data_IF_290644232375
#
_entry.id   IF_290644232375
#
_cell.length_a   1.000
_cell.length_b   1.000
_cell.length_c   1.000
_cell.angle_alpha   90.00
_cell.angle_beta   90.00
_cell.angle_gamma   90.00
#
_symmetry.space_group_name_H-M   'P 1'
#
loop_
_entity.id
_entity.type
_entity.pdbx_description
1 polymer ?
#
# COMPACT_ATOMS: atom_id res chain seq x y z
N UNK A 1 -17.74 -8.61 15.92
CA UNK A 1 -16.53 -7.62 16.06
C UNK A 1 -17.13 -7.19 15.11
N UNK A 2 -17.59 -5.39 15.18
CA UNK A 2 -17.61 -4.42 14.59
C UNK A 2 -16.18 -3.62 13.96
N UNK A 3 -15.31 -3.70 12.54
CA UNK A 3 -14.56 -3.52 12.40
C UNK A 3 -14.42 -2.40 11.52
N UNK A 4 -13.63 -1.22 11.32
CA UNK A 4 -13.28 -0.53 10.25
C UNK A 4 -12.13 -0.56 9.46
N UNK A 5 -11.98 -1.08 8.60
CA UNK A 5 -10.47 -0.82 7.70
C UNK A 5 -10.01 0.30 7.25
N UNK A 6 -9.21 0.73 7.85
CA UNK A 6 -8.44 1.67 7.00
C UNK A 6 -7.50 1.59 6.25
N UNK A 7 -7.40 2.47 4.80
CA UNK A 7 -5.94 1.93 3.67
C UNK A 7 -6.25 2.93 3.02
N UNK A 8 -4.85 2.64 2.46
CA UNK A 8 -4.75 3.23 0.94
C UNK A 8 -4.73 1.82 -0.14
N UNK A 9 -5.85 2.12 -0.78
CA UNK A 9 -5.74 0.70 -2.28
C UNK A 9 -6.07 1.32 -3.12
N UNK A 10 -4.64 1.85 -4.00
CA UNK A 10 -4.82 1.68 -5.59
C UNK A 10 -4.56 0.46 -5.97
N UNK A 11 -5.00 -0.75 -5.95
CA UNK A 11 -4.93 -2.33 -6.42
C UNK A 11 -5.70 -3.08 -6.06
N UNK A 12 -6.62 -2.78 -5.35
CA UNK A 12 -7.64 -3.50 -4.53
C UNK A 12 -7.55 -4.57 -3.72
N UNK A 13 -5.87 -4.51 -3.64
CA UNK A 13 -5.59 -6.12 -2.86
C UNK A 13 -5.75 -5.74 -1.04
N UNK A 14 -6.15 -4.68 -0.66
CA UNK A 14 -6.84 -4.35 0.98
C UNK A 14 -8.32 -4.85 0.83
N UNK A 15 -9.02 -4.82 -0.13
CA UNK A 15 -10.64 -5.22 -0.06
C UNK A 15 -10.80 -6.74 0.26
N UNK A 16 -9.46 -7.62 -0.24
CA UNK A 16 -9.68 -8.99 -0.16
C UNK A 16 -9.13 -9.10 1.76
N UNK A 17 -8.52 -8.15 2.35
CA UNK A 17 -8.23 -8.34 3.75
C UNK A 17 -10.07 -8.08 4.43
N UNK A 18 -10.59 -6.88 3.86
CA UNK A 18 -11.67 -6.60 4.22
C UNK A 18 -12.85 -7.72 3.82
N UNK A 19 -12.57 -8.74 3.07
CA UNK A 19 -13.47 -9.38 2.67
C UNK A 19 -13.03 -11.25 3.56
N UNK A 20 -12.07 -11.17 3.77
CA UNK A 20 -11.26 -12.37 4.82
C UNK A 20 -12.68 -11.90 6.11
N UNK A 21 -12.21 -10.73 6.62
CA UNK A 21 -12.53 -10.14 7.47
C UNK A 21 -14.45 -10.73 7.24
N UNK A 22 -14.76 -10.56 6.99
CA UNK A 22 -16.39 -10.94 6.75
C UNK A 22 -16.88 -12.25 6.59
N UNK A 23 -15.90 -12.79 5.74
CA UNK A 23 -16.09 -14.44 6.02
C UNK A 23 -15.66 -14.75 7.44
N UNK A 24 -15.33 -14.25 8.35
CA UNK A 24 -15.33 -14.83 9.48
C UNK A 24 -16.10 -14.28 10.34
N UNK A 25 -17.24 -13.41 9.99
CA UNK A 25 -18.19 -13.37 10.73
C UNK A 25 -18.13 -11.71 11.33
N UNK A 26 -16.90 -11.34 10.46
CA UNK A 26 -17.34 -9.95 11.19
C UNK A 26 -18.10 -8.66 10.87
N UNK A 27 -18.59 -7.69 11.08
CA UNK A 27 -19.15 -6.88 10.33
C UNK A 27 -18.06 -5.68 10.09
N UNK A 28 -17.79 -5.80 8.31
CA UNK A 28 -16.46 -4.59 8.15
C UNK A 28 -16.92 -3.25 7.49
N UNK A 29 -16.59 -2.12 7.41
CA UNK A 29 -16.46 -1.07 6.96
C UNK A 29 -15.41 -0.53 6.35
N UNK A 30 -14.99 -0.59 4.85
CA UNK A 30 -13.86 -0.26 4.58
C UNK A 30 -13.79 1.25 3.91
N UNK A 31 -12.77 1.59 4.18
CA UNK A 31 -12.04 3.60 4.13
C UNK A 31 -11.25 3.43 3.53
N UNK A 32 -11.43 3.20 2.27
CA UNK A 32 -10.69 3.10 1.03
C UNK A 32 -10.09 4.76 0.89
N UNK A 33 -8.96 5.40 1.26
CA UNK A 33 -8.52 7.00 1.15
C UNK A 33 -8.06 7.24 -0.09
N UNK A 34 -7.44 6.06 -0.59
CA UNK A 34 -7.22 6.15 -2.27
C UNK A 34 -7.99 6.97 -2.80
N UNK A 35 -9.21 6.88 -2.58
CA UNK A 35 -10.68 7.87 -3.69
C UNK A 35 -10.53 8.84 -2.97
N UNK A 36 -9.98 9.36 -2.26
CA UNK A 36 -10.06 10.90 -1.69
C UNK A 36 -8.97 11.61 -2.49
N UNK A 37 -9.65 12.54 -3.32
CA UNK A 37 -9.02 13.04 -4.52
C UNK A 37 -8.59 14.55 -3.58
N UNK A 38 -6.98 14.66 -3.54
CA UNK A 38 -6.68 15.84 -2.98
C UNK A 38 -6.21 16.81 -4.27
N UNK A 39 -6.82 17.92 -4.86
CA UNK A 39 -6.21 18.92 -5.53
C UNK A 39 -5.54 19.99 -4.82
N UNK A 40 -4.50 20.64 -4.85
CA UNK A 40 -4.23 22.12 -4.89
C UNK A 40 -4.69 23.14 -5.45
N UNK A 41 -5.58 24.26 -4.89
CA UNK A 41 -6.23 25.39 -5.01
C UNK A 41 -5.62 26.12 -6.05
N UNK A 42 -4.24 26.20 -5.54
CA UNK A 42 -3.34 27.05 -6.33
C UNK A 42 -2.10 26.79 -6.56
N UNK A 43 -1.22 27.28 -7.38
CA UNK A 43 0.07 26.82 -7.58
C UNK A 43 1.11 27.25 -6.40
N UNK A 44 0.60 28.76 -5.74
CA UNK A 44 0.98 28.76 -4.54
C UNK A 44 0.46 28.10 -3.21
N UNK A 45 0.02 27.30 -3.23
CA UNK A 45 -0.59 26.38 -2.47
C UNK A 45 0.70 24.82 -2.59
N UNK A 46 0.98 24.93 -3.84
CA UNK A 46 1.64 23.77 -4.00
C UNK A 46 3.40 24.19 -3.25
N UNK A 47 3.39 25.58 -3.41
CA UNK A 47 4.95 25.75 -2.99
C UNK A 47 5.09 26.55 -1.31
N UNK A 48 3.89 26.60 -0.78
CA UNK A 48 3.33 26.67 0.72
C UNK A 48 3.27 25.23 0.97
N UNK A 49 3.05 23.98 0.26
CA UNK A 49 3.16 22.42 1.21
C UNK A 49 4.50 22.00 0.59
N UNK A 50 5.62 22.75 -0.47
CA UNK A 50 7.08 21.81 0.23
C UNK A 50 7.51 23.19 0.76
N UNK A 51 7.28 24.16 1.10
CA UNK A 51 7.86 24.62 2.65
C UNK A 51 7.48 24.31 3.84
N UNK A 52 6.32 23.37 4.12
CA UNK A 52 5.87 22.91 5.11
C UNK A 52 6.58 21.15 5.06
N UNK A 53 6.75 20.60 4.06
CA UNK A 53 7.29 19.52 3.94
C UNK A 53 8.70 19.50 4.43
N UNK A 54 9.41 20.46 3.62
CA UNK A 54 10.83 21.20 4.14
C UNK A 54 11.46 21.34 5.38
N UNK A 55 10.90 22.10 6.02
CA UNK A 55 11.22 23.01 7.24
C UNK A 55 9.97 22.40 8.43
N UNK A 56 8.73 21.99 7.99
CA UNK A 56 8.11 21.80 9.72
C UNK A 56 7.66 20.47 9.45
N UNK A 57 8.06 19.49 8.40
CA UNK A 57 7.93 17.99 8.07
C UNK A 57 6.38 17.56 8.07
N UNK A 58 5.61 18.92 7.76
CA UNK A 58 4.36 18.54 7.87
C UNK A 58 3.98 18.72 6.19
N UNK A 59 2.44 18.01 5.88
CA UNK A 59 1.78 17.96 4.20
C UNK A 59 0.36 18.12 3.87
N UNK A 60 -0.04 18.49 3.25
CA UNK A 60 -1.22 19.67 3.48
C UNK A 60 -2.15 18.18 2.64
N UNK A 61 -1.47 17.02 1.98
CA UNK A 61 -2.15 15.93 1.36
C UNK A 61 -2.42 15.10 2.59
N UNK A 62 -1.41 14.92 3.57
CA UNK A 62 -1.62 14.11 4.61
C UNK A 62 -2.63 14.30 5.68
N UNK A 63 -2.74 15.80 5.72
CA UNK A 63 -4.29 16.22 6.61
C UNK A 63 -5.24 16.38 6.37
N UNK A 64 -5.35 16.69 4.61
CA UNK A 64 -6.55 16.11 3.80
C UNK A 64 -7.70 14.71 4.35
N UNK A 65 -6.44 13.94 4.34
CA UNK A 65 -6.59 12.29 4.23
C UNK A 65 -6.92 12.10 5.55
N UNK A 66 -6.38 12.68 6.87
CA UNK A 66 -6.79 12.61 8.06
C UNK A 66 -8.05 13.09 8.37
N UNK A 67 -8.18 14.17 7.55
CA UNK A 67 -9.79 15.08 7.87
C UNK A 67 -10.74 14.17 7.08
N UNK A 68 -10.63 13.90 6.12
CA UNK A 68 -11.53 13.23 5.53
C UNK A 68 -12.14 11.79 6.00
N UNK A 69 -10.70 10.95 6.45
CA UNK A 69 -10.99 9.64 6.95
C UNK A 69 -12.10 10.25 8.90
N UNK A 70 -11.35 11.05 9.19
CA UNK A 70 -12.27 11.22 10.45
C UNK A 70 -13.73 11.43 10.30
N UNK A 71 -13.97 12.48 9.07
CA UNK A 71 -15.35 12.55 8.46
C UNK A 71 -16.09 11.18 8.30
N UNK A 72 -15.33 10.37 7.95
CA UNK A 72 -15.88 9.00 7.43
C UNK A 72 -16.30 8.46 8.62
N UNK A 73 -15.49 8.24 10.03
CA UNK A 73 -15.96 7.70 10.64
C UNK A 73 -16.58 8.34 11.76
N UNK A 74 -17.16 9.38 11.63
CA UNK A 74 -17.88 10.66 12.67
C UNK A 74 -19.74 9.45 11.61
N UNK A 75 -19.60 9.51 10.32
CA UNK A 75 -20.88 8.97 10.04
C UNK A 75 -21.16 7.77 11.15
N UNK A 76 -20.33 6.86 10.92
CA UNK A 76 -20.49 5.37 11.87
C UNK A 76 -20.82 6.13 13.63
N UNK A 77 -22.37 6.20 13.82
CA UNK A 77 -22.31 6.66 15.45
C UNK A 77 -21.89 5.53 16.25
N UNK A 78 -21.23 4.43 16.03
CA UNK A 78 -21.24 3.45 16.64
C UNK A 78 -19.39 3.17 17.19
N UNK A 79 -19.15 3.21 17.80
CA UNK A 79 -17.88 2.42 18.48
C UNK A 79 -17.77 1.86 17.66
N UNK A 80 -16.26 1.46 17.10
CA UNK A 80 -15.79 -0.12 16.65
C UNK A 80 -15.20 -0.50 17.51
N UNK A 81 -15.19 -2.00 17.25
CA UNK A 81 -14.65 -2.65 18.24
C UNK A 81 -12.90 -2.74 18.21
N UNK A 82 -12.64 -2.68 16.73
CA UNK A 82 -11.44 -2.73 16.14
C UNK A 82 -10.76 -1.21 14.81
N UNK A 83 -10.37 -0.72 15.10
CA UNK A 83 -9.93 0.05 13.89
C UNK A 83 -8.29 -0.53 13.49
N UNK A 84 -8.31 -0.77 12.22
CA UNK A 84 -7.34 -1.63 11.36
C UNK A 84 -7.33 -0.52 10.38
N UNK A 85 -5.38 -0.51 10.41
CA UNK A 85 -4.79 1.18 9.61
C UNK A 85 -4.14 0.13 8.30
N UNK A 86 -3.57 0.29 7.74
CA UNK A 86 -2.96 -0.25 6.62
C UNK A 86 -1.94 1.52 5.95
N UNK A 87 -1.11 1.18 6.13
CA UNK A 87 -0.26 2.24 5.69
C UNK A 87 -0.70 3.84 6.11
N UNK A 88 -0.87 3.66 7.38
CA UNK A 88 -0.83 5.04 8.13
C UNK A 88 -0.38 6.26 7.86
N UNK A 89 1.35 5.93 7.35
CA UNK A 89 2.01 6.98 7.02
C UNK A 89 1.60 7.84 6.34
N UNK A 90 0.45 7.78 5.35
CA UNK A 90 -0.04 8.67 4.70
C UNK A 90 -1.36 10.04 5.76
N UNK A 91 -1.35 9.51 6.65
CA UNK A 91 -2.39 9.88 7.68
C UNK A 91 -1.88 10.94 8.31
N UNK A 92 -1.86 12.04 8.43
CA UNK A 92 -0.73 13.30 9.15
C UNK A 92 -0.78 13.08 10.93
N UNK A 93 -0.01 12.41 11.98
CA UNK A 93 -0.10 12.15 13.28
C UNK A 93 -0.81 12.97 14.40
N UNK A 94 -1.43 14.21 13.79
CA UNK A 94 -2.44 14.92 14.49
C UNK A 94 -3.61 13.86 13.89
N UNK A 95 -3.87 13.41 13.43
CA UNK A 95 -5.49 13.18 12.63
C UNK A 95 -5.49 11.57 13.30
N UNK A 96 -4.45 10.72 12.45
CA UNK A 96 -3.84 9.29 13.50
C UNK A 96 -3.81 8.93 14.52
N UNK A 97 -3.64 9.98 15.53
CA UNK A 97 -4.48 9.75 17.14
C UNK A 97 -5.64 10.07 17.72
N UNK A 98 -6.26 11.01 16.93
CA UNK A 98 -7.56 11.09 17.04
C UNK A 98 -8.84 9.47 16.62
N UNK A 99 -8.06 8.89 15.44
CA UNK A 99 -8.86 7.36 15.36
C UNK A 99 -9.18 6.82 16.57
N UNK A 100 -8.00 6.81 17.29
CA UNK A 100 -8.58 6.40 18.58
C UNK A 100 -10.10 6.26 19.59
N UNK A 101 -10.53 8.04 19.48
CA UNK A 101 -11.54 8.58 19.59
C UNK A 101 -13.20 7.48 19.25
N UNK A 102 -12.92 6.59 18.15
CA UNK A 102 -13.96 5.98 17.17
C UNK A 102 -14.05 4.48 17.83
N UNK A 103 -12.72 3.72 18.38
CA UNK A 103 -12.41 2.51 18.55
C UNK A 103 -12.27 1.78 19.93
N UNK A 104 -12.51 0.91 20.49
CA UNK A 104 -11.53 0.27 21.26
C UNK A 104 -10.20 0.17 21.77
N UNK A 105 -9.86 -0.22 19.98
CA UNK A 105 -8.75 -0.89 20.01
C UNK A 105 -8.39 -0.04 18.37
N UNK A 106 -7.01 0.15 18.49
CA UNK A 106 -6.48 0.78 17.19
C UNK A 106 -5.34 0.26 16.89
N UNK A 107 -5.28 -0.60 15.63
CA UNK A 107 -4.05 -1.35 15.20
C UNK A 107 -3.36 -0.84 13.88
N UNK A 108 -2.57 -0.70 13.74
CA UNK A 108 -1.43 -0.16 12.35
C UNK A 108 -0.67 -1.64 11.89
N UNK A 109 -0.81 -1.80 10.60
CA UNK A 109 0.01 -2.84 9.88
C UNK A 109 0.80 -1.77 8.80
N UNK A 110 2.31 -1.90 8.36
CA UNK A 110 3.15 -1.60 7.89
C UNK A 110 3.80 -2.28 7.02
N UNK A 111 3.69 -2.47 5.63
CA UNK A 111 4.22 -3.30 4.41
C UNK A 111 5.32 -2.59 4.13
N UNK A 112 6.10 -1.24 4.38
CA UNK A 112 7.17 -0.91 4.11
C UNK A 112 7.95 -0.78 5.63
N UNK A 113 9.37 -0.48 5.56
CA UNK A 113 9.83 -0.55 6.58
C UNK A 113 10.63 1.10 6.40
N UNK A 114 10.97 1.36 7.86
CA UNK A 114 11.09 2.62 8.27
C UNK A 114 12.43 3.54 7.54
N UNK A 115 13.19 2.70 7.47
CA UNK A 115 14.28 3.22 6.17
C UNK A 115 13.83 3.62 4.45
N UNK A 116 12.66 3.02 3.63
CA UNK A 116 12.33 3.68 3.15
C UNK A 116 11.43 4.62 3.18
N UNK A 117 10.42 4.12 3.90
CA UNK A 117 9.37 4.93 4.60
C UNK A 117 9.40 5.50 5.78
N UNK A 118 10.58 7.11 5.95
CA UNK A 118 10.52 7.29 7.58
C UNK A 118 9.32 8.02 8.09
N UNK A 119 8.97 8.54 7.34
CA UNK A 119 7.17 8.93 8.60
C UNK A 119 6.42 7.71 9.13
N UNK A 120 6.57 6.62 8.60
CA UNK A 120 6.25 5.90 9.49
C UNK A 120 6.19 5.79 11.30
N UNK A 121 7.59 6.45 11.57
CA UNK A 121 8.20 6.58 12.65
C UNK A 121 7.39 7.43 13.54
N UNK A 122 6.62 8.60 12.67
CA UNK A 122 6.06 9.74 13.27
C UNK A 122 4.94 9.31 13.91
N UNK A 123 3.88 8.35 13.26
CA UNK A 123 2.95 7.64 13.22
C UNK A 123 2.57 6.50 14.52
N UNK A 124 3.74 5.81 14.51
CA UNK A 124 3.98 4.58 15.52
C UNK A 124 2.85 4.61 16.45
N UNK A 125 3.41 6.27 17.62
CA UNK A 125 2.62 6.63 18.66
C UNK A 125 1.51 6.68 18.51
N UNK A 126 0.95 6.92 17.42
CA UNK A 126 -0.65 7.05 17.35
C UNK A 126 -1.28 5.47 17.62
N UNK A 127 -0.91 4.58 17.77
CA UNK A 127 -2.14 3.26 17.76
C UNK A 127 -2.14 2.76 18.62
N UNK A 128 -2.65 1.83 19.12
CA UNK A 128 -2.21 0.89 20.82
C UNK A 128 -1.20 -0.59 20.71
N UNK A 129 -1.86 -0.58 19.16
CA UNK A 129 -0.57 -2.31 18.65
C UNK A 129 -0.23 -1.57 16.89
N UNK A 130 1.20 -1.95 16.89
CA UNK A 130 1.40 -1.72 15.62
C UNK A 130 2.15 -3.29 15.01
N UNK A 131 2.13 -3.48 13.90
CA UNK A 131 2.64 -4.82 13.20
C UNK A 131 3.78 -3.96 11.45
N UNK A 132 4.64 -5.10 12.15
CA UNK A 132 5.54 -4.44 10.78
C UNK A 132 5.94 -6.10 10.11
N UNK A 133 6.44 -6.24 8.67
CA UNK A 133 7.01 -7.27 7.95
C UNK A 133 8.32 -7.50 8.49
N UNK A 134 8.77 -6.40 8.98
CA UNK A 134 10.31 -5.68 8.67
C UNK A 134 11.13 -6.30 10.20
N UNK A 135 11.60 -7.46 10.11
CA UNK A 135 12.35 -7.31 11.68
C UNK A 135 13.50 -6.58 12.68
N UNK A 136 13.71 -5.82 11.60
CA UNK A 136 14.82 -4.83 11.95
C UNK A 136 13.86 -3.82 12.84
N UNK A 137 12.78 -3.41 12.18
CA UNK A 137 11.94 -1.94 12.29
C UNK A 137 11.18 -2.51 13.83
N UNK A 138 11.16 -4.16 13.59
CA UNK A 138 10.29 -4.27 15.17
C UNK A 138 11.15 -4.29 16.20
N UNK A 139 12.37 -5.10 16.05
CA UNK A 139 13.27 -4.83 16.86
C UNK A 139 13.47 -3.55 17.69
N UNK A 140 13.77 -2.46 16.64
CA UNK A 140 14.40 -1.52 16.63
C UNK A 140 12.98 0.12 17.91
N UNK A 141 11.86 -0.89 17.11
CA UNK A 141 10.77 -0.03 17.65
C UNK A 141 9.80 -0.97 18.89
N UNK A 142 9.76 -1.39 18.85
CA UNK A 142 9.09 -2.87 19.93
C UNK A 142 8.12 -3.11 18.99
N UNK A 143 8.18 -3.31 18.32
CA UNK A 143 6.54 -3.99 17.13
C UNK A 143 6.50 -5.12 16.76
N UNK A 144 5.48 -5.40 16.51
CA UNK A 144 4.49 -7.05 16.26
C UNK A 144 5.07 -7.54 15.12
N UNK A 145 6.01 -8.65 15.21
CA UNK A 145 6.42 -9.15 13.67
C UNK A 145 4.96 -9.95 12.82
N UNK A 146 4.69 -9.35 11.75
CA UNK A 146 3.80 -9.96 11.17
C UNK A 146 3.86 -10.33 9.83
N UNK A 147 3.58 -11.18 8.72
CA UNK A 147 4.13 -11.48 7.53
C UNK A 147 3.17 -10.88 6.73
N UNK A 148 3.35 -10.29 5.65
CA UNK A 148 2.33 -9.93 4.46
C UNK A 148 1.17 -11.25 4.14
N UNK A 149 0.36 -10.62 4.22
CA UNK A 149 -1.03 -11.71 3.92
C UNK A 149 -0.86 -12.27 2.45
N UNK A 150 -1.53 -13.05 2.42
CA UNK A 150 -1.29 -14.32 0.91
C UNK A 150 -3.23 -13.86 0.71
N UNK A 151 -3.20 -13.25 -0.28
CA UNK A 151 -4.62 -12.92 -1.05
C UNK A 151 -4.67 -13.99 -2.06
N UNK A 152 -6.34 -14.50 -2.33
CA UNK A 152 -6.55 -15.54 -2.80
C UNK A 152 -6.43 -17.12 -2.31
N UNK A 153 -6.83 -17.43 -1.36
CA UNK A 153 -6.60 -18.55 -0.72
C UNK A 153 -7.62 -19.90 -0.88
N UNK A 154 -7.99 -19.06 -2.06
CA UNK A 154 -9.60 -20.51 -2.65
C UNK A 154 -9.64 -21.04 -3.73
N UNK A 155 -8.84 -20.80 -4.48
CA UNK A 155 -8.11 -21.07 -5.61
C UNK A 155 -7.21 -22.23 -5.40
N UNK A 156 -7.48 -23.28 -5.29
CA UNK A 156 -5.96 -23.95 -5.31
C UNK A 156 -4.87 -23.95 -6.68
N UNK A 157 -4.02 -23.93 -7.11
CA UNK A 157 -3.51 -23.43 -8.22
C UNK A 157 -3.17 -24.62 -8.70
N UNK A 158 -3.89 -24.94 -10.05
CA UNK A 158 -3.80 -25.73 -10.47
C UNK A 158 -2.34 -26.31 -11.50
N UNK A 159 -1.68 -27.25 -10.87
CA UNK A 159 -0.11 -27.24 -10.97
C UNK A 159 -0.47 -28.50 -12.53
N UNK A 160 -1.34 -29.09 -13.28
CA UNK A 160 -1.61 -29.53 -14.13
C UNK A 160 -1.83 -28.92 -15.48
N UNK A 161 -1.84 -27.91 -15.09
CA UNK A 161 -1.98 -26.93 -16.35
C UNK A 161 -0.37 -26.19 -16.62
N UNK A 162 -0.37 -26.68 -17.90
CA UNK A 162 1.20 -26.05 -18.35
C UNK A 162 1.14 -24.85 -18.76
N UNK A 163 2.04 -23.70 -18.11
CA UNK A 163 2.24 -22.57 -18.63
C UNK A 163 3.08 -22.58 -19.99
N UNK A 164 2.43 -21.62 -20.38
CA UNK A 164 3.04 -21.07 -21.72
C UNK A 164 4.49 -20.43 -21.58
N UNK A 165 5.24 -19.98 -20.33
CA UNK A 165 6.50 -19.82 -19.79
C UNK A 165 6.52 -19.98 -18.38
N UNK A 166 7.66 -20.47 -18.37
CA UNK A 166 8.70 -20.95 -16.84
C UNK A 166 8.96 -19.22 -16.10
N UNK A 167 9.36 -18.44 -16.52
CA UNK A 167 10.06 -17.31 -15.37
C UNK A 167 8.45 -16.21 -16.00
N UNK A 168 7.45 -15.36 -15.21
CA UNK A 168 7.02 -14.02 -15.26
C UNK A 168 7.62 -13.18 -14.01
N UNK A 169 7.53 -11.70 -15.11
CA UNK A 169 7.71 -10.81 -14.17
C UNK A 169 6.92 -9.67 -14.45
N UNK A 170 5.76 -9.22 -13.84
CA UNK A 170 5.26 -7.86 -13.68
C UNK A 170 5.97 -6.52 -12.51
N UNK A 171 6.43 -5.69 -12.90
CA UNK A 171 7.13 -4.77 -12.24
C UNK A 171 7.09 -3.16 -12.82
N UNK A 172 7.22 -1.78 -12.35
CA UNK A 172 7.03 -0.72 -12.72
C UNK A 172 8.62 -0.65 -13.03
N UNK A 173 9.22 0.41 -13.99
CA UNK A 173 10.42 0.62 -14.57
C UNK A 173 10.67 1.82 -12.99
N UNK A 174 12.46 1.26 -12.77
CA UNK A 174 13.10 1.72 -11.63
C UNK A 174 14.92 1.38 -11.75
N UNK A 175 14.86 1.68 -10.35
CA UNK A 175 16.14 1.15 -10.31
C UNK A 175 16.65 -0.48 -10.66
N UNK A 176 16.05 -1.27 -10.53
CA UNK A 176 15.92 -2.57 -10.45
C UNK A 176 15.54 -3.08 -12.68
N UNK A 177 15.56 -2.00 -12.91
CA UNK A 177 14.90 -2.45 -14.21
C UNK A 177 15.71 -3.18 -15.26
N UNK A 178 17.49 -2.26 -15.18
CA UNK A 178 18.63 -2.75 -16.01
C UNK A 178 18.92 -4.76 -15.25
N UNK A 179 18.95 -4.94 -14.14
CA UNK A 179 18.79 -6.22 -13.82
C UNK A 179 17.90 -7.39 -14.49
N UNK A 180 16.50 -6.40 -14.42
CA UNK A 180 15.76 -7.55 -14.77
C UNK A 180 15.52 -8.07 -16.40
N UNK A 181 16.32 -6.43 -17.21
CA UNK A 181 16.40 -6.67 -18.35
C UNK A 181 17.71 -7.34 -18.72
N UNK A 182 18.67 -7.86 -18.03
CA UNK A 182 19.92 -8.55 -17.90
C UNK A 182 19.31 -9.96 -17.83
N UNK A 183 18.57 -10.59 -16.88
CA UNK A 183 17.93 -11.57 -16.26
C UNK A 183 16.70 -11.86 -17.69
N UNK A 184 16.36 -11.36 -18.64
CA UNK A 184 15.53 -11.38 -19.38
C UNK A 184 16.78 -11.79 -20.63
N UNK A 185 17.39 -11.45 -20.98
CA UNK A 185 18.66 -11.57 -21.86
C UNK A 185 18.88 -13.14 -21.69
N UNK A 186 19.40 -13.30 -20.62
CA UNK A 186 20.39 -14.66 -20.09
C UNK A 186 19.19 -15.21 -20.22
N UNK A 187 17.88 -15.75 -19.98
CA UNK A 187 17.13 -16.57 -20.38
C UNK A 187 16.46 -16.36 -22.02
N UNK A 188 16.78 -15.56 -22.37
CA UNK A 188 16.30 -15.65 -23.93
C UNK A 188 17.67 -16.14 -24.88
N UNK A 189 18.58 -16.38 -24.35
CA UNK A 189 20.18 -17.06 -24.90
C UNK A 189 20.32 -18.38 -24.25
N UNK A 190 19.40 -18.80 -23.36
CA UNK A 190 19.11 -19.70 -22.78
C UNK A 190 17.90 -20.63 -23.60
N UNK A 191 17.40 -20.03 -24.33
CA UNK A 191 16.02 -20.75 -24.65
C UNK A 191 14.95 -21.06 -23.59
N UNK A 192 14.73 -20.01 -22.64
CA UNK A 192 14.01 -20.55 -21.41
C UNK A 192 12.52 -19.73 -21.63
N UNK A 193 11.65 -20.26 -21.89
CA UNK A 193 10.13 -19.08 -21.93
C UNK A 193 9.83 -18.40 -20.91
N UNK A 194 10.02 -17.33 -21.24
CA UNK A 194 9.75 -16.17 -20.15
C UNK A 194 8.77 -14.76 -20.87
N UNK A 195 7.96 -14.42 -19.76
CA UNK A 195 7.29 -13.41 -20.22
C UNK A 195 7.43 -12.37 -19.36
N UNK A 196 8.28 -10.80 -19.38
CA UNK A 196 8.25 -9.89 -18.27
C UNK A 196 7.63 -8.62 -19.33
N UNK A 197 6.59 -8.15 -18.18
CA UNK A 197 6.11 -6.66 -18.10
C UNK A 197 6.62 -5.87 -17.46
N UNK A 198 7.32 -4.57 -18.35
CA UNK A 198 8.03 -3.59 -17.58
C UNK A 198 6.73 -2.31 -17.23
N UNK A 199 6.34 -1.51 -16.36
CA UNK A 199 5.60 -0.70 -16.74
C UNK A 199 6.35 0.46 -16.69
N UNK A 200 6.36 1.46 -18.06
CA UNK A 200 7.50 2.57 -17.94
C UNK A 200 6.28 3.58 -18.87
N UNK A 201 6.06 4.53 -18.14
CA UNK A 201 4.91 5.66 -17.86
C UNK A 201 6.52 6.82 -18.91
N UNK A 202 7.42 6.59 -18.70
CA UNK A 202 8.28 7.55 -19.97
C UNK A 202 8.92 7.12 -20.99
N UNK A 203 8.40 6.06 -21.81
CA UNK A 203 8.79 5.38 -22.69
C UNK A 203 10.18 4.82 -23.19
N UNK A 204 10.84 4.79 -22.26
CA UNK A 204 12.03 4.77 -22.19
C UNK A 204 12.64 3.45 -22.53
N UNK A 205 11.95 2.56 -22.46
CA UNK A 205 12.18 0.74 -23.14
C UNK A 205 11.66 0.18 -24.25
N UNK A 206 11.43 1.98 -24.74
CA UNK A 206 10.34 1.33 -26.16
C UNK A 206 11.39 0.79 -27.25
N UNK A 207 12.74 0.62 -27.28
CA UNK A 207 13.48 -0.59 -28.34
C UNK A 207 13.85 -1.40 -27.39
N UNK A 208 13.16 -1.93 -26.48
CA UNK A 208 13.96 -2.93 -25.82
C UNK A 208 13.20 -4.63 -26.04
N UNK A 209 13.88 -5.22 -26.64
CA UNK A 209 13.56 -6.80 -27.49
C UNK A 209 13.47 -8.11 -26.13
N UNK A 210 13.96 -7.62 -24.94
CA UNK A 210 13.94 -8.75 -24.34
C UNK A 210 12.71 -8.58 -22.71
N UNK A 211 12.19 -7.40 -22.69
CA UNK A 211 10.91 -7.27 -22.19
C UNK A 211 10.15 -6.18 -22.69
N UNK A 212 8.55 -6.50 -22.50
CA UNK A 212 7.13 -5.67 -22.66
C UNK A 212 6.94 -4.34 -22.00
N UNK A 213 7.52 -3.11 -22.81
CA UNK A 213 6.97 -2.24 -22.19
C UNK A 213 5.50 -2.28 -21.81
N UNK A 214 4.76 -1.63 -20.86
CA UNK A 214 3.39 -1.36 -20.42
C UNK A 214 3.28 0.47 -20.32
N UNK A 215 2.47 1.29 -21.00
CA UNK A 215 1.98 2.25 -20.76
C UNK A 215 1.03 2.73 -20.02
N UNK A 216 -0.08 1.44 -20.13
CA UNK A 216 -1.09 1.97 -19.06
C UNK A 216 -1.61 0.65 -18.33
N UNK A 217 -1.60 1.00 -16.93
CA UNK A 217 -2.24 0.10 -16.16
C UNK A 217 -3.45 -0.80 -16.38
N UNK A 218 -2.53 -2.42 -16.61
CA UNK A 218 -3.37 -3.50 -16.96
C UNK A 218 -4.31 -3.56 -15.65
N UNK A 219 -5.26 -3.40 -15.80
CA UNK A 219 -6.66 -3.62 -14.52
C UNK A 219 -6.44 -5.35 -14.40
N UNK A 220 -6.04 -5.96 -13.08
CA UNK A 220 -6.16 -6.95 -12.91
C UNK A 220 -7.52 -7.57 -12.51
N UNK A 221 -8.50 -7.67 -14.19
CA UNK A 221 -9.98 -7.91 -14.00
C UNK A 221 -9.89 -9.93 -12.55
#
# INVERSE_FOLDING_TARGET
>A
MKITLISFDNWGFNQHVANALEHKNHTVNHIDFSKFTYKYPSVFHKVYNFFLKTFFKQNLKTKFYGKCILEELEKNKEQQDLILTIKGDFIAPEYAKQIKNYTKKSVAFFNDNTKRCPKIIRVLPCFDEVFSFEKEDCKKYNLKLKTNFIYNYQEKPNFDKKSDFEVFNISSYGKRSELIIKIAESLSMQQIPYKFFIFDKKNKLKNNIYVEPIQKTIALN
#
